data_IF_352011576258
#
_entry.id   IF_352011576258
#
_cell.length_a   1.000
_cell.length_b   1.000
_cell.length_c   1.000
_cell.angle_alpha   90.00
_cell.angle_beta   90.00
_cell.angle_gamma   90.00
#
_symmetry.space_group_name_H-M   'P 1'
#
loop_
_entity.id
_entity.type
_entity.pdbx_description
1 polymer ?
#
# COMPACT_ATOMS: atom_id res chain seq x y z
N UNK A 1 -52.01 -1.40 -12.39
CA UNK A 1 -50.80 -2.57 -13.47
C UNK A 1 -51.58 -1.66 -14.45
N UNK A 2 -49.95 -1.40 -15.16
CA UNK A 2 -49.71 -1.31 -16.35
C UNK A 2 -50.20 -0.21 -17.42
N UNK A 3 -49.35 0.49 -17.95
CA UNK A 3 -47.73 0.63 -18.12
C UNK A 3 -47.53 2.16 -18.98
N UNK A 4 -46.10 2.37 -18.46
CA UNK A 4 -45.49 3.53 -19.03
C UNK A 4 -44.77 3.20 -20.45
N UNK A 5 -45.43 3.87 -21.88
CA UNK A 5 -44.91 3.36 -22.51
C UNK A 5 -43.46 4.28 -22.99
N UNK A 6 -42.38 3.17 -23.26
CA UNK A 6 -41.30 3.80 -24.51
C UNK A 6 -40.42 4.33 -23.78
N UNK A 7 -39.77 4.50 -23.30
CA UNK A 7 -38.18 4.64 -23.10
C UNK A 7 -37.80 4.00 -24.31
N UNK A 8 -37.55 5.06 -25.07
CA UNK A 8 -37.20 4.97 -26.79
C UNK A 8 -35.46 4.34 -26.70
N UNK A 9 -34.68 3.34 -26.87
CA UNK A 9 -33.66 2.88 -27.12
C UNK A 9 -33.29 3.96 -27.47
N UNK A 10 -31.59 4.28 -26.15
CA UNK A 10 -30.41 5.30 -26.87
C UNK A 10 -29.96 4.67 -27.81
N UNK A 11 -30.40 4.99 -29.12
CA UNK A 11 -29.24 4.77 -30.34
C UNK A 11 -27.58 4.04 -29.95
N UNK A 12 -27.57 2.85 -30.25
CA UNK A 12 -26.12 2.49 -30.48
C UNK A 12 -25.59 3.35 -31.00
N UNK A 13 -25.15 4.83 -31.31
CA UNK A 13 -24.15 5.48 -32.35
C UNK A 13 -23.69 6.71 -31.14
N UNK A 14 -22.59 5.93 -30.75
CA UNK A 14 -21.31 6.35 -30.36
C UNK A 14 -20.12 5.44 -29.13
N UNK A 15 -20.39 4.54 -30.04
CA UNK A 15 -19.00 4.03 -29.26
C UNK A 15 -17.78 4.54 -29.83
N UNK A 16 -17.55 6.17 -29.21
CA UNK A 16 -16.40 7.05 -29.76
C UNK A 16 -15.47 6.40 -28.46
N UNK A 17 -14.74 5.50 -29.15
CA UNK A 17 -13.44 5.18 -28.80
C UNK A 17 -13.06 6.15 -26.91
N UNK A 18 -13.44 5.91 -25.65
CA UNK A 18 -13.37 6.28 -24.79
C UNK A 18 -11.95 5.45 -23.97
N UNK A 19 -11.11 5.62 -25.14
CA UNK A 19 -9.56 5.16 -24.19
C UNK A 19 -9.61 5.53 -22.79
N UNK A 20 -9.98 5.28 -21.30
CA UNK A 20 -10.76 5.29 -20.26
C UNK A 20 -8.73 5.61 -18.95
N UNK A 21 -7.92 4.74 -19.88
CA UNK A 21 -7.05 5.64 -19.60
C UNK A 21 -5.94 5.01 -20.64
N UNK A 22 -4.80 5.86 -20.70
CA UNK A 22 -3.75 5.78 -21.62
C UNK A 22 -3.27 4.57 -21.23
N UNK A 23 -2.61 2.99 -22.19
CA UNK A 23 -2.44 2.01 -21.83
C UNK A 23 -1.24 1.92 -20.73
N UNK A 24 -0.16 3.19 -21.23
CA UNK A 24 1.30 3.77 -20.50
C UNK A 24 0.33 3.78 -18.74
N UNK A 25 -0.39 4.65 -18.88
CA UNK A 25 -0.75 5.01 -17.48
C UNK A 25 -1.45 4.10 -16.65
N UNK A 26 -2.06 3.18 -17.44
CA UNK A 26 -2.49 1.59 -17.09
C UNK A 26 -1.57 1.11 -16.03
N UNK A 27 -0.53 1.09 -16.91
CA UNK A 27 0.77 -0.14 -16.29
C UNK A 27 1.45 0.58 -15.31
N UNK A 28 1.79 2.00 -15.00
CA UNK A 28 2.39 2.63 -14.20
C UNK A 28 1.21 2.28 -12.83
N UNK A 29 -0.07 2.58 -13.05
CA UNK A 29 -0.87 2.53 -12.27
C UNK A 29 -1.24 1.19 -11.30
N UNK A 30 -0.94 -0.42 -11.99
CA UNK A 30 -1.00 -1.16 -11.72
C UNK A 30 0.60 -1.57 -11.05
N UNK A 31 1.11 -1.13 -11.71
CA UNK A 31 2.83 -1.42 -10.78
C UNK A 31 2.67 -0.80 -9.34
N UNK A 32 1.67 0.36 -8.99
CA UNK A 32 1.89 0.73 -8.35
C UNK A 32 0.98 0.13 -7.08
N UNK A 33 0.15 -0.39 -7.68
CA UNK A 33 -0.82 -1.29 -6.44
C UNK A 33 -0.28 -2.74 -6.42
N UNK A 34 0.79 -2.99 -7.65
CA UNK A 34 1.45 -4.09 -7.05
C UNK A 34 2.71 -4.11 -6.24
N UNK A 35 3.23 -2.53 -6.29
CA UNK A 35 4.36 -2.61 -5.68
C UNK A 35 4.10 -2.04 -3.86
N UNK A 36 3.00 -1.14 -3.95
CA UNK A 36 2.83 -0.82 -2.54
C UNK A 36 1.30 -1.28 -1.84
N UNK A 37 0.76 -2.25 -2.80
CA UNK A 37 -0.22 -2.81 -2.47
C UNK A 37 -1.74 -1.75 -2.08
N UNK A 38 -2.65 -2.07 -1.32
CA UNK A 38 -3.56 -1.34 -0.93
C UNK A 38 -3.78 -0.05 -1.34
N UNK A 39 -4.89 0.83 -1.47
CA UNK A 39 -5.01 2.30 -1.40
C UNK A 39 -6.50 2.64 -0.63
N UNK A 40 -6.31 3.16 -0.21
CA UNK A 40 -7.58 3.75 0.97
C UNK A 40 -9.07 4.60 -0.44
N UNK A 41 -10.02 4.08 -0.50
CA UNK A 41 -11.02 4.56 -1.18
C UNK A 41 -11.22 6.01 -1.63
N UNK A 42 -10.97 6.79 -0.45
CA UNK A 42 -11.25 8.02 -0.48
C UNK A 42 -9.61 8.65 -1.35
N UNK A 43 -8.55 8.02 -0.81
CA UNK A 43 -7.66 8.14 -1.63
C UNK A 43 -7.85 8.21 -3.07
N UNK A 44 -8.10 6.71 -3.54
CA UNK A 44 -7.69 6.41 -4.94
C UNK A 44 -9.01 7.40 -5.38
N UNK A 45 -10.17 7.46 -5.31
CA UNK A 45 -11.38 8.36 -5.84
C UNK A 45 -10.93 9.25 -6.07
N UNK A 46 -9.97 10.59 -5.40
CA UNK A 46 -9.35 11.54 -5.40
C UNK A 46 -8.18 11.83 -6.71
N UNK A 47 -7.36 10.68 -6.63
CA UNK A 47 -6.69 10.48 -7.47
C UNK A 47 -6.69 10.06 -9.18
N UNK A 48 -7.83 9.21 -8.89
CA UNK A 48 -8.34 8.35 -10.19
C UNK A 48 -9.43 9.31 -10.90
N UNK A 49 -10.14 9.65 -10.21
CA UNK A 49 -11.53 10.29 -10.53
C UNK A 49 -12.34 8.76 -10.62
N UNK A 50 -13.89 9.10 -9.99
CA UNK A 50 -14.94 7.98 -9.96
C UNK A 50 -15.13 7.44 -11.16
N UNK A 51 -15.30 8.31 -12.81
CA UNK A 51 -15.35 7.27 -13.79
C UNK A 51 -14.39 5.96 -14.28
N UNK A 52 -13.17 6.55 -13.86
CA UNK A 52 -11.94 5.84 -13.88
C UNK A 52 -11.72 4.53 -12.97
N UNK A 53 -11.92 5.15 -11.48
CA UNK A 53 -12.24 3.94 -10.96
C UNK A 53 -13.18 3.04 -10.94
N UNK A 54 -14.20 3.38 -11.30
CA UNK A 54 -15.72 2.70 -11.82
C UNK A 54 -15.18 1.56 -12.65
N UNK A 55 -14.47 1.99 -13.76
CA UNK A 55 -14.67 1.16 -14.57
C UNK A 55 -13.46 0.21 -14.30
N UNK A 56 -12.02 0.21 -13.80
CA UNK A 56 -10.74 -0.60 -13.49
C UNK A 56 -11.83 -1.63 -12.50
N UNK A 57 -13.15 -1.02 -11.65
CA UNK A 57 -13.55 -2.11 -10.72
C UNK A 57 -14.12 -2.94 -11.34
N UNK A 58 -15.35 -2.44 -12.42
CA UNK A 58 -16.29 -3.35 -13.79
C UNK A 58 -14.71 -4.16 -13.95
N UNK A 59 -14.00 -3.87 -14.84
CA UNK A 59 -12.83 -4.42 -15.56
C UNK A 59 -12.17 -5.80 -14.57
N UNK A 60 -12.38 -5.48 -13.37
CA UNK A 60 -11.37 -6.60 -12.28
C UNK A 60 -9.99 -6.15 -12.27
N UNK A 61 -10.02 -4.99 -13.24
CA UNK A 61 -8.18 -4.04 -12.51
C UNK A 61 -7.69 -4.37 -11.36
N UNK A 62 -8.86 -3.78 -10.28
CA UNK A 62 -8.65 -3.60 -9.18
C UNK A 62 -10.16 -4.53 -8.72
N UNK A 63 -9.68 -4.48 -7.21
CA UNK A 63 -10.92 -4.78 -6.72
C UNK A 63 -11.23 -4.37 -5.21
N UNK A 64 -12.52 -4.62 -4.89
CA UNK A 64 -12.63 -3.51 -3.22
C UNK A 64 -12.76 -4.73 -2.17
N UNK A 65 -12.30 -4.47 -1.28
CA UNK A 65 -12.54 -5.35 0.52
C UNK A 65 -12.81 -4.52 1.87
N UNK A 66 -13.71 -4.97 2.38
CA UNK A 66 -13.86 -3.86 3.38
C UNK A 66 -12.60 -4.24 4.48
N UNK A 67 -12.39 -2.97 5.36
CA UNK A 67 -11.28 -3.48 6.41
C UNK A 67 -11.43 -2.59 7.64
N UNK A 68 -10.92 -2.58 9.01
CA UNK A 68 -11.11 -2.04 9.69
C UNK A 68 -10.24 -0.08 9.23
N UNK A 69 -10.37 -0.28 8.01
CA UNK A 69 -10.05 1.89 7.60
C UNK A 69 -10.86 1.65 6.59
N UNK A 70 -12.12 1.26 6.39
CA UNK A 70 -13.18 1.43 5.50
C UNK A 70 -12.91 0.69 4.65
N UNK A 71 -13.22 1.54 3.20
CA UNK A 71 -13.32 0.74 1.75
C UNK A 71 -11.67 0.94 0.93
N UNK A 72 -11.25 -0.49 0.47
CA UNK A 72 -9.75 -0.60 0.57
C UNK A 72 -10.11 -0.81 -0.84
N UNK A 73 -8.97 -0.32 -2.07
CA UNK A 73 -8.79 -1.01 -3.18
C UNK A 73 -7.05 -1.72 -3.39
N UNK A 74 -7.41 -2.64 -4.37
CA UNK A 74 -6.16 -3.69 -4.52
C UNK A 74 -6.10 -3.70 -5.60
N UNK A 75 -5.49 -4.83 -6.24
CA UNK A 75 -4.98 -5.13 -7.58
C UNK A 75 -6.37 -6.46 -7.83
N UNK A 76 -7.07 -6.19 -9.03
CA UNK A 76 -8.41 -7.23 -9.07
C UNK A 76 -7.01 -8.46 -9.88
N UNK A 77 -8.15 -9.86 -10.14
CA UNK A 77 -7.43 -11.03 -10.82
C UNK A 77 -7.31 -10.41 -12.48
N UNK A 78 -8.37 -9.52 -13.05
CA UNK A 78 -7.47 -9.30 -14.19
C UNK A 78 -6.11 -8.19 -14.53
N UNK A 79 -6.00 -7.28 -13.46
CA UNK A 79 -4.76 -6.51 -13.15
C UNK A 79 -3.96 -7.11 -12.38
N UNK A 80 -3.80 -8.60 -11.69
CA UNK A 80 -2.68 -9.50 -11.34
C UNK A 80 -2.36 -10.32 -12.62
N UNK A 81 -3.27 -10.49 -13.63
CA UNK A 81 -2.72 -11.15 -14.68
C UNK A 81 -1.77 -10.13 -15.85
N UNK A 82 -2.33 -9.05 -16.39
CA UNK A 82 -2.03 -8.39 -16.66
C UNK A 82 -0.60 -7.98 -16.67
N UNK A 83 -0.14 -8.02 -14.57
CA UNK A 83 1.25 -7.64 -14.46
C UNK A 83 2.09 -9.61 -14.36
N UNK A 84 1.73 -10.60 -15.10
CA UNK A 84 1.89 -11.92 -14.92
C UNK A 84 1.97 -12.43 -13.43
N UNK A 85 1.00 -12.13 -12.45
CA UNK A 85 1.11 -11.86 -11.45
C UNK A 85 -0.47 -13.39 -11.30
N UNK A 86 -0.23 -14.39 -10.30
CA UNK A 86 -1.20 -15.22 -10.19
C UNK A 86 -3.00 -14.49 -9.81
N UNK A 87 -3.72 -14.54 -10.20
CA UNK A 87 -4.73 -13.82 -10.61
C UNK A 87 -5.88 -14.41 -8.75
N UNK A 88 -5.56 -15.12 -8.51
CA UNK A 88 -6.46 -15.99 -6.98
C UNK A 88 -5.85 -15.42 -5.47
N UNK A 89 -5.00 -15.06 -5.76
CA UNK A 89 -3.99 -13.58 -4.54
C UNK A 89 -4.92 -13.12 -3.67
N UNK A 90 -5.45 -13.52 -2.63
CA UNK A 90 -6.14 -12.54 -1.96
C UNK A 90 -5.80 -12.08 -0.73
N UNK A 91 -5.37 -10.59 -0.74
CA UNK A 91 -4.93 -9.81 0.26
C UNK A 91 -5.97 -10.09 1.61
N UNK A 92 -5.85 -10.51 3.04
CA UNK A 92 -6.90 -10.57 4.11
C UNK A 92 -7.48 -9.08 4.33
N UNK A 93 -8.20 -8.79 4.98
CA UNK A 93 -8.84 -7.21 5.54
C UNK A 93 -7.89 -6.68 6.43
N UNK A 94 -6.65 -7.06 7.02
CA UNK A 94 -6.00 -6.53 7.56
C UNK A 94 -4.64 -6.43 7.35
N UNK A 95 -4.30 -7.37 6.02
CA UNK A 95 -2.96 -6.90 5.57
C UNK A 95 -3.00 -5.80 4.28
N UNK A 96 -4.37 -5.97 4.27
CA UNK A 96 -4.62 -4.70 2.93
C UNK A 96 -5.04 -3.55 4.00
N UNK A 97 -5.40 -3.35 5.09
CA UNK A 97 -4.95 -2.17 5.74
C UNK A 97 -3.64 -1.92 6.21
N UNK A 98 -3.09 -2.85 6.85
CA UNK A 98 -1.30 -2.78 6.93
C UNK A 98 -0.92 -2.06 5.32
N UNK A 99 -0.99 -2.69 4.47
CA UNK A 99 -0.30 -1.57 3.06
C UNK A 99 -0.84 -0.20 3.33
N UNK A 100 -1.85 -0.23 3.23
CA UNK A 100 -2.36 1.47 3.20
C UNK A 100 -1.39 2.12 4.23
N UNK A 101 -1.26 1.57 6.22
CA UNK A 101 -0.51 2.37 6.53
C UNK A 101 1.24 2.14 5.78
N UNK A 102 1.61 1.41 5.66
CA UNK A 102 2.50 1.74 4.77
C UNK A 102 3.04 2.83 3.82
N UNK A 103 2.17 2.32 2.97
CA UNK A 103 1.62 3.93 2.11
C UNK A 103 2.05 5.29 2.48
N UNK A 104 1.10 5.46 3.29
CA UNK A 104 1.42 7.00 4.05
C UNK A 104 2.26 6.49 4.69
N UNK A 105 3.76 5.73 5.54
CA UNK A 105 4.68 6.03 6.03
C UNK A 105 5.49 6.48 4.93
N UNK A 106 5.12 5.77 3.57
CA UNK A 106 5.93 6.66 2.92
C UNK A 106 5.88 7.72 2.13
N UNK A 107 4.63 8.17 2.12
CA UNK A 107 4.72 9.80 1.54
C UNK A 107 5.26 10.56 2.49
N UNK A 108 5.11 10.23 4.16
CA UNK A 108 5.72 10.96 5.35
C UNK A 108 7.27 11.00 5.10
N UNK A 109 7.85 9.77 4.84
CA UNK A 109 9.50 9.68 4.89
C UNK A 109 10.11 10.09 3.65
N UNK A 110 9.08 10.28 2.08
CA UNK A 110 9.46 10.63 0.93
C UNK A 110 9.25 12.84 1.72
N UNK A 111 8.46 12.60 2.45
CA UNK A 111 8.38 14.39 2.64
C UNK A 111 9.39 14.55 3.43
N UNK A 112 9.68 13.74 4.29
CA UNK A 112 11.28 14.17 5.18
C UNK A 112 12.67 13.63 4.54
N UNK A 113 12.47 13.79 3.16
CA UNK A 113 13.70 13.57 1.98
C UNK A 113 14.33 12.11 1.88
N UNK A 114 13.61 11.47 2.14
CA UNK A 114 13.87 9.80 2.26
C UNK A 114 13.61 9.00 0.95
N UNK A 115 14.68 8.53 0.44
CA UNK A 115 13.97 8.11 -0.99
C UNK A 115 13.60 6.53 -0.93
N UNK A 116 12.28 6.24 -1.43
CA UNK A 116 12.60 5.12 -1.51
C UNK A 116 12.56 3.93 -2.24
N UNK A 117 13.61 2.79 -1.95
CA UNK A 117 14.13 1.56 -2.60
C UNK A 117 13.81 0.37 -2.98
N UNK A 118 12.45 0.12 -2.69
CA UNK A 118 11.55 -1.00 -2.69
C UNK A 118 11.36 -1.82 -1.47
N UNK A 119 11.20 -3.17 -1.54
CA UNK A 119 11.07 -3.93 -0.41
C UNK A 119 11.99 -4.66 0.34
N UNK A 120 12.20 -4.73 1.17
CA UNK A 120 12.55 -6.68 1.51
C UNK A 120 11.85 -7.56 1.33
N UNK A 121 12.28 -8.96 1.37
CA UNK A 121 11.96 -10.07 1.64
C UNK A 121 11.04 -10.02 3.13
N UNK A 122 10.87 -9.39 3.98
CA UNK A 122 10.30 -8.90 5.31
C UNK A 122 8.95 -7.86 4.96
N UNK A 123 9.24 -7.62 3.74
CA UNK A 123 7.92 -6.86 3.10
C UNK A 123 8.12 -5.26 4.38
N UNK A 124 9.74 -4.96 4.50
CA UNK A 124 9.48 -3.94 5.15
C UNK A 124 10.14 -2.61 3.88
N UNK A 125 10.05 -1.91 3.66
CA UNK A 125 9.91 -0.45 3.02
C UNK A 125 11.66 -0.40 3.16
N UNK A 126 12.66 0.00 2.16
CA UNK A 126 13.88 0.30 2.33
C UNK A 126 13.87 1.44 1.55
N UNK A 127 14.43 2.30 2.41
CA UNK A 127 14.93 4.36 1.86
C UNK A 127 15.94 4.45 2.25
N UNK A 128 16.38 5.79 1.42
CA UNK A 128 17.96 5.99 1.22
C UNK A 128 17.68 8.06 1.29
N UNK A 129 18.40 8.30 2.42
CA UNK A 129 18.55 9.80 2.00
C UNK A 129 19.51 10.24 1.49
N UNK A 130 19.65 11.61 1.31
CA UNK A 130 20.92 11.86 0.02
C UNK A 130 22.21 11.83 0.57
N UNK A 131 22.38 11.33 1.62
CA UNK A 131 24.38 10.92 2.54
C UNK A 131 24.24 9.80 2.17
N UNK A 132 23.45 8.49 1.55
CA UNK A 132 23.46 7.66 0.94
C UNK A 132 23.44 6.74 2.38
N UNK A 133 22.87 7.09 3.63
CA UNK A 133 21.85 6.67 4.78
C UNK A 133 20.93 5.58 4.49
N UNK A 134 20.87 4.38 5.11
CA UNK A 134 19.64 3.32 4.64
C UNK A 134 18.98 3.54 6.22
N UNK A 135 17.34 2.98 5.71
CA UNK A 135 16.26 2.67 6.84
C UNK A 135 15.02 1.46 6.45
N UNK A 136 15.21 0.87 7.02
CA UNK A 136 14.66 -0.12 7.15
C UNK A 136 13.14 0.22 7.61
N UNK A 137 12.11 0.65 6.83
CA UNK A 137 10.74 1.09 7.90
C UNK A 137 9.70 -0.53 8.26
N UNK A 138 9.13 -0.08 8.84
CA UNK A 138 8.11 -1.42 9.92
C UNK A 138 6.87 -0.20 10.16
N UNK A 139 5.99 -1.33 9.46
CA UNK A 139 4.59 -0.56 9.86
C UNK A 139 3.46 -1.53 9.59
N UNK A 140 2.44 -1.40 10.50
CA UNK A 140 1.34 -2.53 10.41
C UNK A 140 0.10 -1.79 10.35
N UNK A 141 -1.36 -2.21 10.36
CA UNK A 141 -2.63 -2.16 11.05
C UNK A 141 -2.34 -2.15 12.65
N UNK A 142 -2.03 -3.88 13.06
CA UNK A 142 -1.64 -4.03 14.56
C UNK A 142 -0.30 -3.86 14.83
N UNK A 143 0.12 -3.41 16.12
CA UNK A 143 1.62 -2.92 15.86
C UNK A 143 1.90 -4.06 15.88
N UNK A 144 3.66 -4.34 15.85
CA UNK A 144 4.79 -5.00 16.00
C UNK A 144 4.41 -5.60 17.41
N UNK A 145 4.42 -7.33 17.64
CA UNK A 145 5.13 -7.27 18.97
C UNK A 145 6.33 -7.48 19.30
N UNK A 146 7.18 -7.14 20.16
CA UNK A 146 8.71 -7.05 21.13
C UNK A 146 9.20 -8.65 20.20
N UNK A 147 8.16 -9.22 20.47
CA UNK A 147 8.73 -10.47 19.86
C UNK A 147 9.21 -10.62 18.35
N UNK A 148 8.37 -10.30 17.49
CA UNK A 148 8.01 -10.06 16.05
C UNK A 148 8.80 -9.02 15.43
N UNK A 149 9.64 -8.04 16.47
CA UNK A 149 10.62 -6.68 15.99
C UNK A 149 11.93 -7.65 16.30
N UNK A 150 12.09 -8.36 17.96
CA UNK A 150 13.69 -8.91 17.46
C UNK A 150 13.66 -10.31 16.69
N UNK A 151 12.48 -10.86 16.24
CA UNK A 151 12.93 -11.79 15.14
C UNK A 151 13.37 -10.82 13.81
N UNK A 152 12.65 -10.03 13.67
CA UNK A 152 13.26 -9.14 12.08
C UNK A 152 14.52 -8.52 12.53
N UNK A 153 14.88 -8.18 13.78
CA UNK A 153 16.49 -7.63 14.23
C UNK A 153 17.32 -8.89 13.77
N UNK A 154 16.64 -10.36 14.40
CA UNK A 154 18.03 -11.17 13.98
C UNK A 154 18.01 -11.61 13.28
N UNK A 155 17.27 -11.66 12.37
CA UNK A 155 17.42 -11.80 10.78
C UNK A 155 17.95 -11.46 9.97
N UNK A 156 18.12 -9.91 10.07
CA UNK A 156 18.27 -8.76 9.20
C UNK A 156 19.48 -8.16 9.37
N UNK A 157 20.01 -8.66 11.10
CA UNK A 157 21.23 -7.94 11.39
C UNK A 157 22.70 -8.03 10.76
N UNK A 158 22.89 -8.92 9.91
CA UNK A 158 23.90 -8.93 8.74
C UNK A 158 23.95 -7.59 7.92
N UNK A 159 22.31 -7.40 7.62
CA UNK A 159 22.03 -6.44 6.63
C UNK A 159 22.02 -5.21 7.38
N UNK A 160 21.67 -4.76 8.62
CA UNK A 160 21.90 -3.54 9.47
C UNK A 160 23.58 -3.09 9.60
N UNK A 161 24.61 -4.00 9.76
CA UNK A 161 25.52 -3.91 9.86
C UNK A 161 26.46 -3.35 8.53
N UNK A 162 26.15 -4.29 7.52
CA UNK A 162 26.79 -4.28 6.10
C UNK A 162 26.58 -2.78 5.65
N UNK A 163 25.22 -2.11 6.07
CA UNK A 163 24.73 -0.99 5.18
C UNK A 163 24.88 0.10 6.43
N UNK A 164 25.05 -0.11 7.25
CA UNK A 164 25.50 0.76 8.66
C UNK A 164 23.35 1.36 8.87
N UNK A 165 22.97 1.07 8.58
CA UNK A 165 21.42 0.65 8.64
C UNK A 165 20.95 0.49 10.06
N UNK A 166 19.49 0.77 9.82
CA UNK A 166 18.79 0.58 11.05
C UNK A 166 17.38 0.51 10.63
N UNK A 167 16.39 -0.50 11.45
CA UNK A 167 14.96 -0.69 11.98
C UNK A 167 14.13 0.66 12.39
N UNK A 168 13.39 1.28 11.43
CA UNK A 168 12.69 1.91 12.00
C UNK A 168 11.33 1.79 12.59
N UNK A 169 10.89 1.45 13.58
CA UNK A 169 9.73 0.65 13.79
C UNK A 169 8.42 2.07 14.04
N UNK A 170 7.10 2.15 13.22
CA UNK A 170 6.24 3.00 13.70
C UNK A 170 5.26 1.96 14.28
N UNK A 171 4.95 2.55 15.62
CA UNK A 171 3.72 1.78 16.48
C UNK A 171 2.55 3.07 17.02
N UNK A 172 1.46 2.47 17.50
CA UNK A 172 0.41 3.38 17.62
C UNK A 172 1.15 3.75 19.14
N UNK A 173 1.65 2.90 20.07
CA UNK A 173 2.25 2.60 21.64
C UNK A 173 3.21 2.80 21.43
N UNK A 174 4.56 3.43 20.95
CA UNK A 174 6.00 3.45 20.89
C UNK A 174 6.62 2.95 22.30
N UNK A 175 6.17 3.34 23.80
CA UNK A 175 6.94 3.31 24.95
C UNK A 175 6.46 1.72 24.70
N UNK A 176 5.76 0.70 24.78
CA UNK A 176 5.55 -0.44 24.82
C UNK A 176 6.75 -1.38 24.36
N UNK A 177 7.26 -0.60 23.36
CA UNK A 177 8.87 -1.37 22.92
C UNK A 177 9.97 -0.33 23.20
N UNK A 178 9.87 0.67 24.08
CA UNK A 178 11.09 1.52 24.31
C UNK A 178 11.99 0.47 25.36
N UNK A 179 11.84 -0.63 26.35
CA UNK A 179 13.00 -1.65 26.43
C UNK A 179 13.80 -2.32 25.52
N UNK A 180 13.11 -2.68 24.45
CA UNK A 180 13.45 -3.33 23.22
C UNK A 180 14.41 -2.37 22.85
N UNK A 181 14.05 -1.09 22.32
CA UNK A 181 15.04 0.10 21.77
C UNK A 181 16.40 -0.17 22.64
N UNK A 182 16.12 0.20 23.87
CA UNK A 182 17.42 -0.04 24.73
C UNK A 182 18.51 -0.81 24.33
N UNK A 183 17.65 -2.23 24.51
CA UNK A 183 18.20 -2.87 23.91
C UNK A 183 19.06 -3.09 22.73
N UNK A 184 18.22 -2.85 21.47
CA UNK A 184 18.85 -3.06 20.29
C UNK A 184 19.84 -1.88 19.63
N UNK A 185 19.73 -0.92 20.36
CA UNK A 185 20.84 0.11 20.36
C UNK A 185 21.75 -0.29 19.12
N UNK A 186 22.81 0.15 18.04
CA UNK A 186 22.03 1.44 17.51
C UNK A 186 20.73 0.81 16.31
N UNK A 187 20.38 -0.60 16.39
CA UNK A 187 19.85 -0.90 15.18
C UNK A 187 18.14 -1.10 15.43
N UNK A 188 17.52 -0.15 15.87
CA UNK A 188 15.87 -0.05 16.09
C UNK A 188 15.94 1.18 16.71
N UNK A 189 15.10 2.17 15.36
CA UNK A 189 14.61 3.57 16.08
C UNK A 189 12.98 3.26 16.37
N UNK A 190 12.17 3.85 17.19
CA UNK A 190 10.46 3.76 17.50
C UNK A 190 9.97 5.32 16.84
N UNK A 191 8.86 5.35 16.02
CA UNK A 191 8.33 6.55 16.06
C UNK A 191 6.47 6.24 16.05
N UNK A 192 6.38 7.27 16.88
CA UNK A 192 4.11 7.51 17.10
C UNK A 192 4.21 6.89 15.60
N UNK A 193 3.02 6.17 15.18
CA UNK A 193 1.98 6.35 13.71
C UNK A 193 0.79 7.19 13.87
N UNK A 194 0.80 8.22 13.23
CA UNK A 194 0.04 9.36 13.29
C UNK A 194 -0.78 8.84 12.63
N UNK A 195 -2.07 9.21 13.59
CA UNK A 195 -3.58 8.32 13.90
C UNK A 195 -3.89 8.46 12.01
N UNK A 196 -4.20 7.67 11.37
CA UNK A 196 -4.73 7.90 10.05
C UNK A 196 -5.93 8.32 10.03
N UNK A 197 -6.67 9.75 10.15
CA UNK A 197 -7.81 9.69 10.55
C UNK A 197 -8.74 9.14 9.10
N UNK A 198 -10.24 8.09 9.57
CA UNK A 198 -10.80 8.07 8.66
C UNK A 198 -11.11 9.30 7.37
#
# INVERSE_FOLDING_TARGET
>A
MIGRPYLKAIPSLALKEYRFINPDKLEVLLKDFQELGAEQASIAQDSLGIQHLDHLLREQFLTDIPSPLGKLYLLGPKGREHLGLSPFYKSPPEAAASQVIRRRVKEILEREGWDYKGKTRYSLYRFQDQQGKLIYSAARYRDYSARSIRRILASMKPDFIHESSHLLVWAKKPHYLAPLKESAHPFLDLRPLIRVKN
#
